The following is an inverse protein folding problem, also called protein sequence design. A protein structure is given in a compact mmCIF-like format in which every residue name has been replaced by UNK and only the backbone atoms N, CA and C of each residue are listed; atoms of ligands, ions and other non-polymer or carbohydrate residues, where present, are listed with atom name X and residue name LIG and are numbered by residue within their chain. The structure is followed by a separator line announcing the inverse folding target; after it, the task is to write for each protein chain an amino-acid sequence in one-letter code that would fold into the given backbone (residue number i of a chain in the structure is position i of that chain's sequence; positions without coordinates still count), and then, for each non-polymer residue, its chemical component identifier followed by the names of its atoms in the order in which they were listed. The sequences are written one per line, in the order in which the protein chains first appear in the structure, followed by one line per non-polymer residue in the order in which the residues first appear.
data_IF_539397417350
#
_entry.id   IF_539397417350
#
_cell.length_a   1.000
_cell.length_b   1.000
_cell.length_c   1.000
_cell.angle_alpha   90.00
_cell.angle_beta   90.00
_cell.angle_gamma   90.00
#
_symmetry.space_group_name_H-M   'P 1'
#
loop_
_entity.id
_entity.type
_entity.pdbx_description
1 polymer ?
#
# COMPACT_ATOMS: atom_id res chain seq x y z
N UNK A 1 -34.09 17.18 48.19
CA UNK A 1 -33.90 18.01 46.42
C UNK A 1 -32.84 18.34 45.80
N UNK A 2 -32.61 17.97 44.97
CA UNK A 2 -31.41 18.39 44.54
C UNK A 2 -29.93 17.86 43.58
N UNK A 3 -30.03 16.00 43.28
CA UNK A 3 -29.37 15.92 41.96
C UNK A 3 -29.08 16.92 40.86
N UNK A 4 -27.72 17.57 40.52
CA UNK A 4 -27.77 17.56 39.12
C UNK A 4 -25.97 17.23 38.81
N UNK A 5 -25.62 16.29 38.77
CA UNK A 5 -24.05 15.78 38.27
C UNK A 5 -24.50 15.81 36.31
N UNK A 6 -23.94 16.46 35.75
CA UNK A 6 -24.31 16.19 34.17
C UNK A 6 -23.73 17.49 33.23
N UNK A 7 -22.35 17.60 33.61
CA UNK A 7 -21.77 18.65 32.67
C UNK A 7 -20.39 18.33 32.08
N UNK A 8 -19.81 17.51 32.57
CA UNK A 8 -18.56 16.95 32.20
C UNK A 8 -18.44 16.36 30.98
N UNK A 9 -18.83 15.62 30.23
CA UNK A 9 -18.69 14.84 29.32
C UNK A 9 -19.17 15.82 27.79
N UNK A 10 -19.72 16.48 27.75
CA UNK A 10 -20.39 17.14 26.48
C UNK A 10 -18.91 18.36 26.44
N UNK A 11 -18.20 18.70 27.28
CA UNK A 11 -17.53 19.86 26.82
C UNK A 11 -16.02 19.31 26.42
N UNK A 12 -15.71 17.92 26.51
CA UNK A 12 -14.47 17.16 26.17
C UNK A 12 -14.39 16.96 24.64
N UNK A 13 -15.59 16.44 24.70
CA UNK A 13 -16.21 16.10 22.88
C UNK A 13 -15.90 17.47 21.91
N UNK A 14 -16.93 18.34 22.75
CA UNK A 14 -16.76 19.74 21.81
C UNK A 14 -15.69 20.21 21.41
N UNK A 15 -14.64 19.96 22.38
CA UNK A 15 -13.06 20.90 22.51
C UNK A 15 -12.42 20.08 21.68
N UNK A 16 -12.51 18.91 21.26
CA UNK A 16 -12.32 17.49 20.92
C UNK A 16 -12.51 17.95 19.52
N UNK A 17 -13.59 17.67 19.02
CA UNK A 17 -13.93 18.36 17.07
C UNK A 17 -13.80 19.67 16.90
N UNK A 18 -13.71 20.79 17.72
CA UNK A 18 -13.37 22.00 17.60
C UNK A 18 -11.88 21.95 17.07
N UNK A 19 -10.83 20.98 18.21
CA UNK A 19 -9.55 20.97 17.53
C UNK A 19 -8.97 20.32 16.57
N UNK A 20 -10.09 19.22 15.76
CA UNK A 20 -9.65 18.93 14.63
C UNK A 20 -10.47 19.09 13.69
N UNK A 21 -11.46 20.56 13.41
CA UNK A 21 -11.77 21.26 12.80
C UNK A 21 -10.52 22.21 12.48
N UNK A 22 -9.83 22.74 13.55
CA UNK A 22 -9.04 23.64 13.25
C UNK A 22 -7.52 23.22 12.24
N UNK A 23 -7.58 22.10 12.91
CA UNK A 23 -6.13 20.99 12.59
C UNK A 23 -6.18 20.30 11.28
N UNK A 24 -7.58 19.72 11.07
CA UNK A 24 -7.81 18.84 10.29
C UNK A 24 -7.13 17.39 10.68
N UNK A 25 -6.92 17.14 11.49
CA UNK A 25 -6.17 16.10 11.52
C UNK A 25 -7.23 15.20 12.59
N UNK A 26 -7.63 13.85 12.78
CA UNK A 26 -8.26 13.27 13.34
C UNK A 26 -7.75 12.01 13.87
N UNK A 27 -6.93 12.21 14.93
CA UNK A 27 -6.43 11.10 15.39
C UNK A 27 -6.99 10.04 16.82
N UNK A 28 -8.19 9.12 15.85
CA UNK A 28 -8.85 8.22 16.89
C UNK A 28 -7.95 6.51 17.02
N UNK A 29 -6.88 6.37 17.01
CA UNK A 29 -6.08 4.85 17.17
C UNK A 29 -6.46 4.57 18.44
N UNK A 30 -6.30 3.27 18.34
CA UNK A 30 -6.39 2.57 20.11
C UNK A 30 -7.91 2.99 20.64
N UNK A 31 -8.64 3.49 19.76
CA UNK A 31 -9.72 3.99 20.52
C UNK A 31 -11.19 3.09 20.53
N UNK A 32 -10.84 1.64 20.55
CA UNK A 32 -11.80 0.36 20.63
C UNK A 32 -12.97 0.90 19.71
N UNK A 33 -13.02 1.58 18.79
CA UNK A 33 -14.06 1.86 17.79
C UNK A 33 -14.54 0.53 17.41
N UNK A 34 -15.94 0.65 17.28
CA UNK A 34 -16.76 -0.78 16.38
C UNK A 34 -17.03 -0.20 15.36
N UNK A 35 -17.41 0.82 14.74
CA UNK A 35 -18.37 2.04 13.78
C UNK A 35 -17.28 2.47 13.78
N UNK A 36 -17.40 3.64 12.23
CA UNK A 36 -17.04 4.66 12.16
C UNK A 36 -18.00 5.88 12.80
N UNK A 37 -16.95 6.84 12.96
CA UNK A 37 -17.47 7.74 13.96
C UNK A 37 -18.05 8.86 12.81
N UNK A 38 -19.40 9.22 13.46
CA UNK A 38 -19.92 10.07 12.17
C UNK A 38 -20.01 11.32 12.48
N UNK A 39 -19.40 11.73 13.96
CA UNK A 39 -19.27 13.30 14.21
C UNK A 39 -17.78 13.27 13.11
N UNK A 40 -16.70 12.84 12.55
CA UNK A 40 -15.76 12.61 12.07
C UNK A 40 -16.54 13.23 10.36
N UNK A 41 -17.68 12.29 10.01
CA UNK A 41 -18.40 12.39 8.79
C UNK A 41 -19.29 14.16 8.87
N UNK A 42 -19.64 14.62 9.75
CA UNK A 42 -20.02 15.26 9.64
C UNK A 42 -19.03 17.03 9.68
N UNK A 43 -17.58 16.95 9.75
CA UNK A 43 -16.45 17.24 9.64
C UNK A 43 -16.34 17.60 7.92
N UNK A 44 -16.55 17.26 7.09
CA UNK A 44 -16.88 16.85 5.83
C UNK A 44 -15.51 17.44 5.54
N UNK A 45 -15.20 18.62 4.56
CA UNK A 45 -13.91 19.22 4.06
C UNK A 45 -13.35 19.57 5.01
N UNK A 46 -13.36 19.72 6.02
CA UNK A 46 -12.32 19.79 7.50
C UNK A 46 -10.91 18.83 7.92
N UNK A 47 -12.08 17.89 6.98
CA UNK A 47 -10.90 16.62 7.55
C UNK A 47 -9.71 16.17 6.58
N UNK A 48 -8.82 16.24 6.72
CA UNK A 48 -7.48 16.37 5.90
C UNK A 48 -6.42 14.76 5.78
N UNK A 49 -6.27 14.75 7.78
CA UNK A 49 -5.73 13.21 7.82
C UNK A 49 -6.80 12.21 8.64
N UNK A 50 -7.16 11.18 8.93
CA UNK A 50 -7.82 10.55 9.39
C UNK A 50 -6.80 9.37 9.47
N UNK A 51 -6.75 9.18 10.70
CA UNK A 51 -6.11 8.08 11.62
C UNK A 51 -7.27 6.97 12.52
N UNK A 52 -7.45 5.83 11.82
CA UNK A 52 -8.40 4.90 12.85
C UNK A 52 -7.69 3.45 12.84
N UNK A 53 -6.43 3.70 12.85
CA UNK A 53 -5.20 2.53 12.75
C UNK A 53 -6.16 1.58 14.22
N UNK A 54 -5.31 0.53 15.00
CA UNK A 54 -5.96 -0.40 15.91
C UNK A 54 -7.21 -0.05 16.27
N UNK A 55 -8.27 -0.17 15.87
CA UNK A 55 -10.04 -0.14 16.16
C UNK A 55 -10.36 -1.29 15.70
N UNK A 56 -11.61 -1.75 15.70
CA UNK A 56 -12.63 -3.12 15.54
C UNK A 56 -13.82 -2.11 14.50
N UNK A 57 -13.63 -1.36 13.69
CA UNK A 57 -13.96 -0.99 12.34
C UNK A 57 -14.70 -2.21 11.85
N UNK A 58 -15.91 -2.40 11.61
CA UNK A 58 -16.06 -3.65 10.20
C UNK A 58 -16.47 -2.82 8.92
N UNK A 59 -17.26 -1.69 8.92
CA UNK A 59 -17.39 -0.73 7.72
C UNK A 59 -17.18 0.61 7.77
N UNK A 60 -16.47 0.77 6.21
CA UNK A 60 -16.59 2.29 6.03
C UNK A 60 -17.50 2.32 5.19
N UNK A 61 -18.14 3.52 5.64
CA UNK A 61 -19.56 4.36 5.61
C UNK A 61 -19.22 4.63 3.70
N UNK A 62 -20.25 4.76 2.99
CA UNK A 62 -20.31 5.55 1.86
C UNK A 62 -20.27 7.19 1.76
N UNK A 63 -20.95 7.73 2.79
CA UNK A 63 -20.30 8.84 3.22
C UNK A 63 -18.76 9.26 3.78
N UNK A 64 -18.31 8.43 3.52
CA UNK A 64 -16.75 9.00 3.39
C UNK A 64 -16.35 10.03 2.51
N UNK A 65 -17.02 9.90 1.20
CA UNK A 65 -16.92 10.89 -0.22
C UNK A 65 -17.36 11.84 0.40
N UNK A 66 -17.91 12.61 1.88
CA UNK A 66 -17.83 14.08 2.30
C UNK A 66 -16.56 14.67 2.79
N UNK A 67 -15.60 13.78 2.74
CA UNK A 67 -14.63 14.20 3.29
C UNK A 67 -13.40 14.43 2.07
N UNK A 68 -13.60 14.84 1.26
CA UNK A 68 -13.32 15.75 -0.46
C UNK A 68 -11.90 16.18 -0.83
N UNK A 69 -11.55 17.44 0.76
CA UNK A 69 -10.25 16.98 1.19
C UNK A 69 -9.15 16.30 2.23
N UNK A 70 -9.46 14.94 2.31
CA UNK A 70 -9.13 14.35 2.95
C UNK A 70 -7.63 13.72 2.12
N UNK A 71 -6.50 13.85 2.72
CA UNK A 71 -5.08 13.55 2.33
C UNK A 71 -4.94 11.92 2.53
N UNK A 72 -5.19 12.30 3.83
CA UNK A 72 -4.47 10.38 4.17
C UNK A 72 -5.76 9.83 5.14
N UNK A 73 -5.71 8.67 4.96
CA UNK A 73 -7.02 7.70 5.48
C UNK A 73 -6.13 6.50 6.01
N UNK A 74 -5.60 6.43 7.34
CA UNK A 74 -5.41 5.25 8.30
C UNK A 74 -5.94 4.39 8.67
N UNK A 75 -6.31 2.78 8.70
CA UNK A 75 -7.63 2.10 8.85
C UNK A 75 -7.01 0.66 8.90
N UNK A 76 -5.56 1.41 9.63
CA UNK A 76 -4.68 -0.89 9.37
C UNK A 76 -5.18 -1.44 11.18
N UNK A 77 -5.00 -2.71 11.15
CA UNK A 77 -5.51 -3.45 11.85
C UNK A 77 -6.90 -2.96 12.49
N UNK A 78 -8.08 -3.18 11.57
CA UNK A 78 -9.47 -3.22 11.66
C UNK A 78 -9.85 -4.11 11.61
N UNK A 79 -11.39 -4.48 11.04
CA UNK A 79 -12.19 -5.18 10.60
C UNK A 79 -12.76 -5.44 9.13
N UNK A 80 -12.53 -4.64 8.78
CA UNK A 80 -13.12 -4.16 7.28
C UNK A 80 -13.42 -5.16 6.38
N UNK A 81 -14.02 -5.58 5.66
CA UNK A 81 -13.86 -6.50 4.83
C UNK A 81 -14.14 -6.30 3.53
N UNK A 82 -14.89 -4.84 3.17
CA UNK A 82 -15.51 -3.98 2.14
C UNK A 82 -15.01 -2.37 2.13
N UNK A 83 -14.41 -2.22 0.97
CA UNK A 83 -14.39 -0.59 0.69
C UNK A 83 -15.49 0.01 -0.11
N UNK A 84 -16.43 0.31 0.64
CA UNK A 84 -17.56 1.05 -0.85
C UNK A 84 -17.18 1.95 -1.64
N UNK A 85 -17.56 1.85 -3.09
CA UNK A 85 -17.24 2.75 -4.40
C UNK A 85 -17.11 3.82 -4.64
N UNK A 86 -17.86 4.77 -3.09
CA UNK A 86 -17.96 6.12 -2.96
C UNK A 86 -16.14 6.38 -2.39
N UNK A 87 -15.41 5.79 -2.13
CA UNK A 87 -14.17 6.23 -1.81
C UNK A 87 -13.27 6.82 -2.62
N UNK A 88 -13.35 6.43 -4.28
CA UNK A 88 -13.28 6.75 -5.31
C UNK A 88 -13.36 8.38 -5.59
N UNK A 89 -14.12 8.94 -4.71
CA UNK A 89 -14.64 10.09 -4.50
C UNK A 89 -13.62 11.48 -3.55
N UNK A 90 -12.98 10.65 -3.24
CA UNK A 90 -11.63 11.54 -2.19
C UNK A 90 -10.22 11.93 -3.76
N UNK A 91 -10.49 12.35 -4.26
CA UNK A 91 -9.37 13.14 -5.39
C UNK A 91 -8.76 13.55 -4.68
N UNK A 92 -8.40 14.15 -3.37
CA UNK A 92 -7.02 14.74 -2.58
C UNK A 92 -6.50 13.22 -1.60
N UNK A 93 -7.25 12.24 -2.04
CA UNK A 93 -5.85 11.31 -1.28
C UNK A 93 -4.81 11.21 -1.37
N UNK A 94 -3.61 10.96 -1.22
CA UNK A 94 -2.33 10.69 -1.08
C UNK A 94 -1.99 9.31 -0.80
N UNK A 95 -2.73 8.92 0.52
CA UNK A 95 -2.05 7.98 1.33
C UNK A 95 -3.14 6.94 1.64
N UNK A 96 -3.32 6.15 1.46
CA UNK A 96 -4.39 5.07 1.85
C UNK A 96 -3.65 3.67 2.81
N UNK A 97 -3.57 3.19 3.82
CA UNK A 97 -3.35 2.28 4.26
C UNK A 97 -4.24 1.48 5.25
N UNK A 98 -4.59 0.33 4.72
CA UNK A 98 -5.65 -1.00 4.88
C UNK A 98 -5.22 -2.08 5.36
N UNK A 99 -4.20 -2.01 5.94
CA UNK A 99 -3.05 -3.10 6.24
C UNK A 99 -3.90 -4.23 7.72
N UNK A 100 -3.78 -5.06 7.62
CA UNK A 100 -4.19 -6.09 9.15
C UNK A 100 -5.95 -5.86 9.04
N UNK A 101 -6.60 -5.79 8.03
CA UNK A 101 -8.21 -5.85 7.95
C UNK A 101 -8.55 -7.25 7.18
N UNK A 102 -9.67 -7.71 6.46
CA UNK A 102 -10.21 -8.75 5.57
C UNK A 102 -10.66 -8.32 4.62
N UNK A 103 -10.08 -7.60 3.95
CA UNK A 103 -10.46 -7.33 2.66
C UNK A 103 -10.72 -7.65 1.73
N UNK A 104 -11.34 -8.83 0.53
CA UNK A 104 -11.02 -9.73 -0.34
C UNK A 104 -11.08 -9.52 -1.59
N UNK A 105 -11.51 -8.07 -1.87
CA UNK A 105 -11.61 -7.27 -2.84
C UNK A 105 -11.46 -5.58 -3.08
N UNK A 106 -10.96 -5.17 -3.84
CA UNK A 106 -10.85 -3.78 -4.04
C UNK A 106 -12.09 -3.40 -5.01
N UNK A 107 -12.69 -2.29 -4.73
CA UNK A 107 -13.44 -1.84 -5.96
C UNK A 107 -12.53 -0.65 -6.98
N UNK A 108 -13.45 -1.19 -8.22
CA UNK A 108 -12.92 -0.67 -9.27
C UNK A 108 -12.89 1.38 -9.23
N UNK A 109 -13.56 1.51 -8.47
CA UNK A 109 -13.60 3.27 -8.28
C UNK A 109 -12.07 3.75 -7.32
N UNK A 110 -11.41 2.33 -7.31
CA UNK A 110 -9.87 2.73 -6.79
C UNK A 110 -9.17 3.60 -7.22
N UNK A 111 -9.05 3.30 -9.01
CA UNK A 111 -8.67 3.77 -9.93
C UNK A 111 -8.86 5.18 -10.55
N UNK A 112 -9.82 5.62 -9.75
CA UNK A 112 -10.48 7.37 -9.31
C UNK A 112 -9.35 8.22 -9.05
N UNK A 113 -8.84 7.60 -8.02
CA UNK A 113 -8.09 8.54 -6.87
C UNK A 113 -6.48 8.77 -7.57
N UNK A 114 -6.79 9.16 -8.43
CA UNK A 114 -5.61 9.21 -9.36
C UNK A 114 -4.26 10.46 -8.61
N UNK A 115 -4.53 10.82 -7.44
CA UNK A 115 -3.25 11.70 -6.59
C UNK A 115 -3.08 10.37 -5.40
N UNK A 116 -3.26 9.44 -5.35
CA UNK A 116 -2.76 8.53 -4.62
C UNK A 116 -1.05 8.34 -4.86
N UNK A 117 -0.46 8.35 -3.84
CA UNK A 117 1.20 8.34 -3.83
C UNK A 117 1.61 6.67 -3.46
N UNK A 118 0.52 6.33 -2.34
CA UNK A 118 1.08 5.08 -1.21
C UNK A 118 -0.54 4.62 -1.40
N UNK A 119 -0.32 3.22 -1.62
CA UNK A 119 -1.35 1.86 -0.95
C UNK A 119 -0.98 0.99 -0.16
N UNK A 120 -0.94 0.88 1.12
CA UNK A 120 -1.04 -0.51 1.45
C UNK A 120 -2.14 -1.23 1.76
N UNK A 121 -2.41 -2.36 1.42
CA UNK A 121 -3.32 -3.40 1.95
C UNK A 121 -2.64 -4.89 1.83
N UNK A 122 -1.66 -4.56 3.29
CA UNK A 122 -0.61 -6.10 3.18
C UNK A 122 -1.70 -6.69 4.46
N UNK A 123 -1.26 -7.92 4.87
CA UNK A 123 -2.14 -8.78 5.71
C UNK A 123 -3.55 -8.91 5.29
N UNK A 124 -4.10 -8.64 4.58
CA UNK A 124 -5.77 -8.71 4.05
C UNK A 124 -5.77 -10.87 3.25
N UNK A 125 -7.21 -9.89 3.14
CA UNK A 125 -7.64 -11.41 2.05
C UNK A 125 -7.92 -11.49 0.49
N UNK A 126 -7.32 -10.48 0.24
CA UNK A 126 -7.23 -10.19 -1.69
C UNK A 126 -6.97 -11.52 -2.32
N UNK A 127 -7.90 -11.42 -3.70
CA UNK A 127 -7.88 -12.64 -4.48
C UNK A 127 -7.38 -11.93 -5.85
N UNK A 128 -7.27 -11.13 -6.30
CA UNK A 128 -7.19 -9.78 -7.47
C UNK A 128 -6.72 -8.60 -6.94
N UNK A 129 -6.09 -7.97 -7.78
CA UNK A 129 -5.84 -6.62 -8.12
C UNK A 129 -7.05 -6.31 -9.14
N UNK A 130 -7.92 -5.31 -9.13
CA UNK A 130 -8.89 -4.57 -10.33
C UNK A 130 -8.18 -3.61 -11.66
N UNK A 131 -8.27 -4.39 -12.49
CA UNK A 131 -7.22 -3.69 -13.77
C UNK A 131 -7.16 -1.79 -13.73
N UNK A 132 -8.56 -1.90 -13.19
CA UNK A 132 -8.25 -0.09 -12.70
C UNK A 132 -7.11 0.55 -12.11
N UNK A 133 -6.65 -0.52 -11.83
CA UNK A 133 -5.12 0.00 -10.60
C UNK A 133 -4.00 0.76 -11.50
N UNK A 134 -4.12 0.11 -12.66
CA UNK A 134 -3.17 1.12 -13.98
C UNK A 134 -3.56 2.62 -13.97
N UNK A 135 -4.73 2.95 -13.07
CA UNK A 135 -4.79 4.19 -13.36
C UNK A 135 -4.31 5.78 -12.67
N UNK A 136 -3.95 4.53 -11.53
CA UNK A 136 -2.75 5.19 -10.37
C UNK A 136 -1.84 5.52 -10.51
N UNK A 137 -1.62 7.06 -11.48
CA UNK A 137 0.16 6.85 -12.57
C UNK A 137 0.96 7.86 -11.42
N UNK A 138 0.41 8.54 -10.52
CA UNK A 138 1.21 9.00 -9.14
C UNK A 138 1.24 7.83 -8.15
N UNK A 139 0.98 6.71 -8.23
CA UNK A 139 1.57 6.03 -7.49
C UNK A 139 3.13 5.31 -7.23
N UNK A 140 3.65 5.72 -5.85
CA UNK A 140 4.95 5.66 -5.53
C UNK A 140 5.26 4.43 -4.94
N UNK A 141 4.19 3.67 -4.11
CA UNK A 141 4.16 2.91 -3.20
C UNK A 141 2.97 1.95 -3.58
N UNK A 142 3.22 0.30 -4.09
CA UNK A 142 2.34 -0.46 -3.55
C UNK A 142 2.40 -1.72 -2.82
N UNK A 143 1.98 -1.90 -1.67
CA UNK A 143 1.96 -2.72 -0.94
C UNK A 143 0.68 -3.79 -0.81
N UNK A 144 0.51 -5.18 -1.23
CA UNK A 144 -0.29 -5.93 -1.78
C UNK A 144 0.30 -7.12 -0.75
N UNK A 145 1.43 -7.50 0.15
CA UNK A 145 2.29 -8.24 0.44
C UNK A 145 1.25 -8.96 1.51
N UNK A 146 1.34 -10.41 1.78
CA UNK A 146 0.44 -10.81 3.20
C UNK A 146 -1.03 -10.80 2.35
N UNK A 147 -1.35 -11.73 1.18
CA UNK A 147 -2.35 -11.70 0.49
C UNK A 147 -2.93 -13.11 -0.24
N UNK A 148 -3.70 -13.34 -1.26
CA UNK A 148 -3.83 -14.79 -1.63
C UNK A 148 -3.66 -14.11 -3.36
N UNK A 149 -3.00 -13.27 -3.57
CA UNK A 149 -2.95 -13.13 -4.76
C UNK A 149 -2.43 -14.07 -5.94
N UNK A 150 -2.96 -14.44 -7.25
CA UNK A 150 -2.80 -15.48 -7.97
C UNK A 150 -2.02 -14.75 -9.22
N UNK A 151 -2.05 -13.27 -9.17
CA UNK A 151 -1.34 -12.88 -10.37
C UNK A 151 -1.33 -10.84 -9.91
N UNK A 152 -0.54 -10.59 -10.88
CA UNK A 152 -0.73 -9.11 -11.00
C UNK A 152 -1.44 -8.83 -12.25
N UNK A 153 -2.66 -7.74 -12.02
CA UNK A 153 -2.80 -6.95 -13.29
C UNK A 153 -2.13 -7.00 -14.57
N UNK A 154 -2.20 -6.82 -15.66
CA UNK A 154 -0.92 -6.00 -16.71
C UNK A 154 -1.30 -4.40 -16.42
N UNK A 155 -2.57 -4.01 -15.94
CA UNK A 155 -2.38 -2.68 -15.83
C UNK A 155 -1.07 -2.17 -15.12
N UNK A 156 -1.20 -3.14 -14.26
CA UNK A 156 -0.14 -2.33 -13.38
C UNK A 156 1.28 -2.27 -13.66
N UNK A 157 1.63 -2.06 -14.72
CA UNK A 157 2.70 -1.59 -15.82
C UNK A 157 2.10 -0.09 -16.09
N UNK A 158 1.25 0.58 -16.23
CA UNK A 158 0.87 1.57 -16.45
C UNK A 158 1.04 2.51 -15.22
N UNK A 159 1.41 2.10 -13.65
CA UNK A 159 1.86 2.82 -12.70
C UNK A 159 2.44 3.61 -12.87
N UNK A 160 3.02 4.57 -13.83
CA UNK A 160 4.30 5.18 -14.48
C UNK A 160 5.12 5.78 -13.20
N UNK A 161 4.79 5.91 -12.01
CA UNK A 161 5.87 6.81 -11.05
C UNK A 161 6.18 5.53 -10.17
N UNK A 162 5.62 4.50 -10.20
CA UNK A 162 5.79 3.08 -9.58
C UNK A 162 7.04 3.22 -9.09
N UNK A 163 7.65 3.40 -7.86
CA UNK A 163 9.16 2.75 -7.46
C UNK A 163 9.12 1.77 -6.30
N UNK A 164 8.29 1.26 -5.53
CA UNK A 164 8.23 0.45 -4.81
C UNK A 164 6.74 -0.67 -4.94
N UNK A 165 7.15 -1.93 -5.35
CA UNK A 165 5.96 -2.94 -5.38
C UNK A 165 6.33 -4.42 -4.58
N UNK A 166 5.63 -4.21 -3.55
CA UNK A 166 5.66 -5.25 -2.51
C UNK A 166 4.38 -6.21 -2.30
N UNK A 167 4.64 -7.40 -2.83
CA UNK A 167 3.81 -8.49 -3.23
C UNK A 167 4.41 -9.93 -2.55
N UNK A 168 5.18 -9.53 -1.76
CA UNK A 168 5.28 -10.88 -0.45
C UNK A 168 4.12 -12.02 0.22
N UNK A 169 4.32 -13.15 0.15
CA UNK A 169 3.70 -13.92 0.67
C UNK A 169 2.36 -13.98 0.37
N UNK A 170 2.17 -14.32 -1.10
CA UNK A 170 0.75 -14.37 -2.04
C UNK A 170 0.95 -15.92 -2.92
N UNK A 171 0.53 -15.85 -3.81
CA UNK A 171 0.52 -17.33 -4.65
C UNK A 171 0.63 -16.78 -5.90
N UNK A 172 1.32 -15.97 -6.44
CA UNK A 172 1.28 -15.13 -7.90
C UNK A 172 2.22 -16.09 -8.57
N UNK A 173 1.78 -16.57 -9.24
CA UNK A 173 2.43 -17.95 -9.83
C UNK A 173 3.23 -17.13 -11.35
N UNK A 174 2.29 -15.93 -12.25
CA UNK A 174 2.96 -15.16 -13.21
C UNK A 174 2.81 -13.71 -13.35
N UNK A 175 4.24 -13.12 -13.73
CA UNK A 175 4.59 -11.93 -13.78
C UNK A 175 3.55 -11.20 -14.79
N UNK A 176 3.05 -9.93 -15.04
CA UNK A 176 2.50 -9.53 -16.33
C UNK A 176 3.56 -9.06 -17.15
N UNK A 177 3.55 -8.98 -18.65
CA UNK A 177 4.64 -8.29 -19.58
C UNK A 177 4.77 -7.17 -19.03
N UNK A 178 3.91 -6.25 -18.73
CA UNK A 178 3.73 -5.05 -18.80
C UNK A 178 4.95 -4.69 -17.57
N UNK A 179 5.15 -5.00 -16.72
CA UNK A 179 6.47 -4.59 -15.57
C UNK A 179 7.56 -3.98 -16.13
N UNK A 180 7.64 -4.40 -17.11
CA UNK A 180 8.75 -3.87 -17.71
C UNK A 180 8.72 -2.42 -18.16
N UNK A 181 7.31 -2.13 -18.47
CA UNK A 181 6.93 -0.59 -18.29
C UNK A 181 7.15 0.27 -17.21
N UNK A 182 7.38 -0.59 -15.61
CA UNK A 182 7.77 0.40 -15.06
C UNK A 182 9.33 1.22 -14.61
N UNK A 183 9.52 2.01 -15.26
CA UNK A 183 11.00 2.33 -15.40
C UNK A 183 11.36 3.22 -14.61
N UNK A 184 10.31 3.62 -13.29
CA UNK A 184 10.84 4.10 -11.74
C UNK A 184 10.76 2.97 -10.78
N UNK A 185 10.85 1.75 -11.38
CA UNK A 185 10.98 0.70 -10.32
C UNK A 185 12.22 0.72 -9.62
N UNK A 186 12.42 0.78 -8.49
CA UNK A 186 13.73 0.61 -7.77
C UNK A 186 13.68 -0.54 -6.91
N UNK A 187 12.78 -0.99 -6.32
CA UNK A 187 11.87 -1.91 -5.42
C UNK A 187 11.05 -3.50 -5.85
N UNK A 188 11.60 -4.53 -6.21
CA UNK A 188 10.10 -5.19 -6.53
C UNK A 188 10.79 -6.30 -5.34
N UNK A 189 9.53 -6.73 -4.51
CA UNK A 189 9.79 -7.93 -3.64
C UNK A 189 8.69 -8.61 -3.62
N UNK A 190 8.37 -10.30 -4.16
CA UNK A 190 8.09 -11.16 -4.25
C UNK A 190 8.20 -12.60 -3.65
N UNK A 191 8.64 -12.23 -2.72
CA UNK A 191 9.25 -13.78 -1.32
C UNK A 191 7.80 -14.40 -1.22
N UNK A 192 8.14 -15.75 -1.43
CA UNK A 192 7.40 -16.54 -0.86
C UNK A 192 5.73 -16.63 -1.78
N UNK A 193 6.10 -17.08 -2.75
CA UNK A 193 5.29 -16.75 -4.06
C UNK A 193 5.67 -17.96 -5.29
N UNK A 194 5.27 -18.25 -5.94
CA UNK A 194 5.07 -19.60 -7.23
C UNK A 194 5.45 -18.76 -8.62
N UNK A 195 6.63 -17.77 -8.06
CA UNK A 195 6.92 -17.36 -9.57
C UNK A 195 7.77 -17.96 -9.96
N UNK A 196 7.73 -18.65 -11.50
CA UNK A 196 8.25 -20.11 -11.99
C UNK A 196 9.46 -19.04 -12.92
N UNK A 197 9.27 -18.06 -13.49
CA UNK A 197 9.42 -17.19 -14.61
C UNK A 197 9.56 -15.34 -14.27
N UNK A 198 10.09 -14.86 -14.25
CA UNK A 198 9.78 -12.86 -14.93
C UNK A 198 10.25 -12.65 -16.36
N UNK A 199 9.49 -11.49 -16.38
CA UNK A 199 9.19 -11.27 -17.98
C UNK A 199 11.15 -10.67 -18.58
N UNK A 200 11.19 -11.13 -19.66
CA UNK A 200 12.27 -10.84 -20.10
C UNK A 200 13.11 -9.52 -20.08
N UNK A 201 12.09 -8.88 -20.63
CA UNK A 201 12.63 -7.19 -20.14
C UNK A 201 12.79 -6.28 -19.12
N UNK A 202 12.30 -7.49 -18.02
CA UNK A 202 12.27 -6.90 -16.40
C UNK A 202 13.62 -5.93 -16.23
N UNK A 203 14.54 -7.00 -16.48
CA UNK A 203 15.80 -6.43 -15.86
C UNK A 203 16.78 -5.80 -16.75
N UNK A 204 16.43 -5.59 -18.08
CA UNK A 204 17.04 -4.58 -19.01
C UNK A 204 16.20 -3.38 -19.48
N UNK A 205 14.94 -3.26 -18.87
CA UNK A 205 14.24 -2.10 -19.49
C UNK A 205 13.74 -1.13 -18.34
N UNK A 206 13.76 -2.00 -16.77
CA UNK A 206 13.32 -1.48 -15.82
C UNK A 206 14.91 -0.86 -15.42
N UNK A 207 15.15 0.35 -15.69
CA UNK A 207 16.73 0.70 -15.44
C UNK A 207 17.04 1.55 -14.28
N UNK A 208 15.86 1.44 -13.30
CA UNK A 208 16.20 2.18 -11.80
C UNK A 208 15.78 1.05 -11.37
N UNK A 209 15.75 -0.08 -11.43
CA UNK A 209 15.77 -1.79 -10.55
C UNK A 209 17.24 -2.06 -9.70
N UNK A 210 16.91 -2.16 -8.44
CA UNK A 210 18.31 -1.72 -7.67
C UNK A 210 17.93 -3.21 -6.76
N UNK A 211 16.47 -3.67 -5.70
CA UNK A 211 16.17 -4.20 -5.39
C UNK A 211 15.24 -5.62 -5.98
N UNK A 212 15.57 -7.03 -5.70
CA UNK A 212 14.57 -7.84 -6.85
C UNK A 212 15.15 -8.73 -6.05
N UNK A 213 14.06 -9.20 -4.75
CA UNK A 213 13.45 -10.63 -4.05
C UNK A 213 12.58 -11.57 -5.01
N UNK A 214 13.17 -12.59 -4.83
CA UNK A 214 11.87 -13.69 -5.23
C UNK A 214 12.71 -14.95 -4.27
N UNK A 215 12.48 -15.01 -3.05
CA UNK A 215 13.12 -16.22 -2.23
C UNK A 215 12.12 -16.86 -1.66
N UNK A 216 12.03 -18.49 -1.99
CA UNK A 216 11.18 -19.22 -2.01
C UNK A 216 10.04 -18.84 -3.07
N UNK A 217 10.65 -19.07 -4.52
CA UNK A 217 10.02 -19.37 -5.50
C UNK A 217 10.69 -20.42 -6.26
N UNK A 218 10.07 -20.93 -7.41
CA UNK A 218 10.42 -21.74 -8.04
C UNK A 218 11.07 -21.69 -9.24
N UNK A 219 11.42 -20.22 -9.02
CA UNK A 219 12.55 -19.68 -10.46
C UNK A 219 13.88 -20.05 -9.84
N UNK A 220 14.87 -20.69 -10.75
CA UNK A 220 16.66 -21.17 -10.76
C UNK A 220 17.29 -19.69 -10.73
N UNK A 221 18.02 -19.94 -10.05
CA UNK A 221 18.94 -18.68 -10.22
C UNK A 221 20.21 -19.23 -11.48
N UNK A 222 20.30 -20.36 -12.02
CA UNK A 222 20.45 -20.81 -13.17
C UNK A 222 20.09 -19.79 -14.13
N UNK A 223 18.63 -19.89 -14.37
CA UNK A 223 18.03 -19.30 -15.33
C UNK A 223 17.95 -17.73 -15.14
N UNK A 224 17.81 -17.11 -14.01
CA UNK A 224 17.79 -15.87 -13.51
C UNK A 224 19.07 -15.09 -14.08
N UNK A 225 20.08 -15.70 -14.36
CA UNK A 225 21.72 -15.38 -14.53
C UNK A 225 21.80 -15.26 -16.35
N UNK A 226 21.36 -16.01 -16.85
CA UNK A 226 20.62 -16.03 -18.23
C UNK A 226 20.22 -15.05 -18.99
N UNK A 227 19.20 -14.16 -17.94
CA UNK A 227 18.41 -13.33 -18.40
C UNK A 227 19.20 -12.48 -19.30
N UNK A 228 18.70 -11.31 -20.24
CA UNK A 228 19.10 -10.45 -20.76
C UNK A 228 19.05 -9.22 -19.83
N UNK A 229 20.05 -7.95 -19.67
CA UNK A 229 20.54 -7.22 -18.64
C UNK A 229 20.71 -7.56 -16.98
N UNK A 230 20.98 -8.83 -16.96
CA UNK A 230 21.28 -9.47 -15.21
C UNK A 230 22.57 -8.44 -15.34
N UNK A 231 23.55 -8.41 -16.26
CA UNK A 231 25.04 -8.01 -15.20
C UNK A 231 24.68 -6.46 -14.82
N UNK A 232 24.04 -5.87 -15.55
CA UNK A 232 23.54 -4.76 -15.85
C UNK A 232 22.46 -4.21 -14.05
N UNK A 233 22.01 -4.86 -13.79
CA UNK A 233 21.48 -5.24 -13.04
C UNK A 233 22.25 -5.41 -11.13
N UNK A 234 22.95 -6.61 -11.46
CA UNK A 234 23.92 -6.88 -10.74
C UNK A 234 24.72 -5.51 -10.54
N UNK A 235 24.87 -5.11 -11.65
CA UNK A 235 25.96 -3.71 -11.69
C UNK A 235 25.06 -2.75 -10.59
N UNK A 236 24.18 -2.27 -10.55
CA UNK A 236 23.15 -1.08 -10.07
C UNK A 236 22.85 -1.78 -8.83
N UNK A 237 23.08 -3.06 -8.53
CA UNK A 237 22.73 -3.43 -6.70
C UNK A 237 23.89 -3.23 -6.19
N UNK A 238 25.11 -3.81 -6.35
CA UNK A 238 26.06 -3.74 -6.07
C UNK A 238 26.95 -1.92 -6.19
N UNK A 239 26.49 -0.74 -6.49
CA UNK A 239 26.78 0.09 -6.46
C UNK A 239 25.69 0.82 -5.43
N UNK A 240 24.48 0.44 -4.95
CA UNK A 240 23.45 0.70 -4.04
C UNK A 240 24.27 0.35 -2.99
N UNK A 241 24.55 -1.12 -2.85
CA UNK A 241 25.15 -1.49 -1.44
C UNK A 241 26.53 -0.77 -1.38
N UNK A 242 27.12 -0.74 -1.99
CA UNK A 242 28.42 0.24 -1.23
C UNK A 242 28.48 1.24 -1.14
N UNK A 243 27.20 2.00 -1.21
CA UNK A 243 26.76 3.55 -0.84
C UNK A 243 26.17 3.39 0.57
N UNK A 244 26.13 2.00 0.93
CA UNK A 244 25.11 1.95 1.86
C UNK A 244 26.54 1.78 3.21
N UNK A 245 27.16 0.82 2.75
CA UNK A 245 28.76 0.40 3.12
C UNK A 245 29.31 2.17 4.12
N UNK A 246 29.31 3.12 2.77
CA UNK A 246 30.24 4.44 3.23
C UNK A 246 28.86 4.88 3.72
N UNK A 247 27.81 5.36 3.80
CA UNK A 247 27.43 6.06 4.55
C UNK A 247 26.90 5.30 5.78
N UNK A 248 27.79 4.53 6.60
CA UNK A 248 27.48 3.96 7.71
C UNK A 248 26.41 3.26 8.48
N UNK A 249 25.56 3.28 7.30
CA UNK A 249 24.69 2.15 7.59
C UNK A 249 24.76 1.03 7.74
N UNK A 250 24.57 0.32 9.09
CA UNK A 250 24.75 -1.08 9.73
C UNK A 250 24.36 -2.09 8.93
N UNK A 251 24.42 -3.07 8.51
CA UNK A 251 23.74 -4.21 7.38
C UNK A 251 24.24 -5.21 7.70
N UNK A 252 24.15 -6.16 8.37
CA UNK A 252 23.96 -7.29 8.83
C UNK A 252 24.40 -8.34 7.12
N UNK A 253 24.38 -9.53 6.92
CA UNK A 253 24.54 -10.69 5.83
C UNK A 253 23.95 -10.24 5.37
N UNK A 254 22.69 -9.77 4.95
CA UNK A 254 21.83 -9.84 3.90
C UNK A 254 22.06 -8.85 2.85
N UNK A 255 23.65 -8.03 2.77
CA UNK A 255 23.75 -7.15 1.76
C UNK A 255 24.25 -8.11 0.66
N UNK A 256 24.89 -9.34 0.91
CA UNK A 256 25.36 -10.62 -0.51
C UNK A 256 24.04 -11.04 -1.06
N UNK A 257 22.89 -10.52 -0.38
CA UNK A 257 22.21 -11.38 -1.39
C UNK A 257 20.95 -11.31 -2.41
N UNK A 258 21.41 -12.09 -3.60
CA UNK A 258 21.56 -11.83 -4.89
C UNK A 258 19.47 -11.49 -5.27
N UNK A 259 18.84 -11.90 -4.31
CA UNK A 259 17.30 -11.93 -4.12
C UNK A 259 16.94 -12.99 -4.82
N UNK A 260 17.25 -14.18 -4.94
CA UNK A 260 16.59 -15.52 -5.74
C UNK A 260 17.63 -17.11 -4.69
N UNK A 261 16.93 -17.92 -4.40
CA UNK A 261 17.72 -18.74 -3.77
C UNK A 261 18.59 -19.45 -5.23
N UNK A 262 19.76 -20.37 -4.26
CA UNK A 262 20.99 -20.89 -5.38
C UNK A 262 20.71 -22.38 -5.25
#
# INVERSE_FOLDING_TARGET
MGCCASTAAGGSKAKRVSRWRSTGIVGLRDSKLKTFPNEVIEMERAVRTLDLTHNKISDVPGEISKLINMQRLLIADNLVERLPGNLGKLQSLKVLMLDGNRISCLPDELGQLVRLEQLSISRNLLIYLPDTIGSLRNLVLLNVSNNRLKSLPESVGSCASLEELQANDNAVEELPASLCNLIQLKSLCLDNNQVNQIPDGLLKDCKSLQNLSLHNNPISMDQFQLMEGYQEFEERRKKKFDKQIDSNVLIGSKGLDVGVDK
#
